data_IF_461914834814
#
_entry.id   IF_461914834814
#
_cell.length_a   1.000
_cell.length_b   1.000
_cell.length_c   1.000
_cell.angle_alpha   90.00
_cell.angle_beta   90.00
_cell.angle_gamma   90.00
#
_symmetry.space_group_name_H-M   'P 1'
#
loop_
_entity.id
_entity.type
_entity.pdbx_description
1 polymer ?
#
# COMPACT_ATOMS: atom_id res chain seq x y z
N UNK A 1 -12.44 10.09 8.58
CA UNK A 1 -10.69 10.48 8.00
C UNK A 1 -11.28 11.62 6.95
N UNK A 2 -9.92 12.75 7.00
CA UNK A 2 -10.24 13.86 6.00
C UNK A 2 -10.10 13.71 5.12
N UNK A 3 -10.90 13.76 4.14
CA UNK A 3 -11.16 13.76 2.90
C UNK A 3 -10.66 14.31 1.20
N UNK A 4 -9.80 15.38 2.04
CA UNK A 4 -8.77 16.47 1.29
C UNK A 4 -7.53 16.25 1.55
N UNK A 5 -7.07 15.47 2.52
CA UNK A 5 -5.89 14.59 2.60
C UNK A 5 -6.04 13.38 1.87
N UNK A 6 -6.91 12.17 2.26
CA UNK A 6 -7.04 11.32 1.50
C UNK A 6 -7.11 11.52 0.10
N UNK A 7 -7.74 12.27 -1.15
CA UNK A 7 -7.43 12.27 -1.95
C UNK A 7 -6.02 12.80 -2.75
N UNK A 8 -5.21 13.43 -1.86
CA UNK A 8 -3.81 14.17 -2.01
C UNK A 8 -2.88 12.95 -2.24
N UNK A 9 -3.48 11.95 -0.63
CA UNK A 9 -2.94 10.76 -0.29
C UNK A 9 -2.70 9.74 -1.62
N UNK A 10 -3.86 9.46 -2.17
CA UNK A 10 -3.80 8.63 -3.22
C UNK A 10 -3.48 8.98 -4.73
N UNK A 11 -3.82 10.59 -4.89
CA UNK A 11 -3.46 10.87 -5.73
C UNK A 11 -1.56 11.12 -6.38
N UNK A 12 -0.82 11.47 -5.10
CA UNK A 12 0.70 10.84 -4.97
C UNK A 12 0.71 9.58 -4.82
N UNK A 13 0.20 8.83 -4.14
CA UNK A 13 0.65 7.63 -4.37
C UNK A 13 0.62 6.82 -5.46
N UNK A 14 -0.90 7.12 -6.42
CA UNK A 14 -0.97 6.18 -7.58
C UNK A 14 0.21 7.10 -9.21
N UNK A 15 0.39 8.42 -9.00
CA UNK A 15 0.37 9.02 -10.20
C UNK A 15 2.23 9.62 -10.20
N UNK A 16 2.47 9.99 -9.27
CA UNK A 16 3.90 10.28 -9.25
C UNK A 16 5.36 8.79 -9.64
N UNK A 17 5.24 8.30 -9.56
CA UNK A 17 5.71 7.14 -9.81
C UNK A 17 5.17 5.38 -10.43
N UNK A 18 3.91 5.44 -11.18
CA UNK A 18 3.34 4.52 -10.83
C UNK A 18 3.89 2.87 -11.64
N UNK A 19 4.36 2.66 -11.42
CA UNK A 19 5.44 1.71 -12.24
C UNK A 19 6.27 1.54 -10.85
N UNK A 20 6.97 1.98 -9.66
CA UNK A 20 6.86 2.01 -9.05
C UNK A 20 6.26 0.88 -7.84
N UNK A 21 7.05 -0.30 -7.30
CA UNK A 21 6.97 -0.82 -6.33
C UNK A 21 5.51 -0.59 -5.19
N UNK A 22 5.77 0.75 -4.44
CA UNK A 22 5.24 0.97 -3.58
C UNK A 22 4.32 2.41 -4.36
N UNK A 23 4.05 2.22 -5.86
CA UNK A 23 2.55 3.12 -5.87
C UNK A 23 1.25 1.91 -5.91
N UNK A 24 0.25 2.22 -5.39
CA UNK A 24 -1.30 2.05 -4.72
C UNK A 24 -1.53 1.36 -5.96
N UNK A 25 -1.92 -0.31 -6.17
CA UNK A 25 -2.60 -0.78 -6.84
C UNK A 25 -4.25 -1.05 -6.63
N UNK A 26 -4.46 -1.07 -5.50
CA UNK A 26 -6.12 -0.56 -5.19
C UNK A 26 -6.33 0.08 -3.98
N UNK A 27 -7.80 0.96 -3.81
CA UNK A 27 -8.24 1.32 -2.89
C UNK A 27 -9.59 0.64 -2.47
N UNK A 28 -9.47 0.98 -1.43
CA UNK A 28 -10.64 0.19 -0.21
C UNK A 28 -11.10 1.18 0.43
N UNK A 29 -12.76 2.03 0.42
CA UNK A 29 -13.12 3.02 0.32
C UNK A 29 -14.27 2.30 1.12
N UNK A 30 -14.36 3.15 2.95
CA UNK A 30 -15.56 2.63 3.51
C UNK A 30 -16.50 3.17 3.08
N UNK A 31 -17.88 2.35 3.20
CA UNK A 31 -19.74 2.22 2.05
C UNK A 31 -19.90 4.21 2.58
N UNK A 32 -19.77 4.36 4.21
CA UNK A 32 -20.03 5.80 4.53
C UNK A 32 -19.60 6.92 3.96
N UNK A 33 -18.62 6.62 3.03
CA UNK A 33 -17.47 7.65 2.59
C UNK A 33 -17.53 7.49 0.99
N UNK A 34 -18.23 6.87 0.72
CA UNK A 34 -17.75 6.52 -0.84
C UNK A 34 -18.55 7.20 -1.81
N UNK A 35 -20.10 7.63 -1.33
CA UNK A 35 -20.46 8.70 -2.27
C UNK A 35 -19.93 10.35 -2.07
N UNK A 36 -19.25 10.59 -1.52
CA UNK A 36 -18.58 11.90 -1.19
C UNK A 36 -16.89 12.07 -1.67
N UNK A 37 -16.00 10.72 -1.11
CA UNK A 37 -14.95 10.86 -1.65
C UNK A 37 -14.46 10.35 -3.17
N UNK A 38 -15.44 9.45 -3.56
CA UNK A 38 -15.04 8.59 -4.96
C UNK A 38 -14.98 9.93 -6.04
N UNK A 39 -16.27 10.97 -6.49
CA UNK A 39 -15.90 11.43 -7.31
C UNK A 39 -14.90 12.66 -7.32
N UNK A 40 -14.41 13.29 -5.94
CA UNK A 40 -13.46 14.07 -5.51
C UNK A 40 -12.33 13.32 -5.78
N UNK A 41 -11.91 11.86 -5.46
CA UNK A 41 -10.55 11.21 -6.03
C UNK A 41 -11.03 11.30 -7.31
N UNK A 42 -11.59 10.98 -7.98
CA UNK A 42 -11.63 10.69 -9.71
C UNK A 42 -11.59 12.27 -10.13
N UNK A 43 -11.70 13.03 -10.10
CA UNK A 43 -11.37 14.60 -10.55
C UNK A 43 -9.85 14.90 -10.07
N UNK A 44 -9.46 14.37 -9.37
CA UNK A 44 -8.05 14.60 -9.21
C UNK A 44 -6.92 13.51 -10.30
N UNK A 45 -7.53 12.09 -9.67
CA UNK A 45 -6.95 11.35 -10.76
C UNK A 45 -6.74 11.58 -12.50
N UNK A 46 -8.16 11.97 -12.81
CA UNK A 46 -8.58 12.70 -13.97
C UNK A 46 -7.55 12.94 -14.99
N UNK A 47 -7.07 14.16 -14.03
CA UNK A 47 -5.62 14.91 -14.29
C UNK A 47 -4.37 14.43 -15.35
N UNK A 48 -4.44 13.43 -14.35
CA UNK A 48 -3.45 12.11 -15.23
C UNK A 48 -3.78 10.94 -15.81
N UNK A 49 -5.19 10.82 -16.22
CA UNK A 49 -5.39 10.04 -17.38
C UNK A 49 -6.23 8.61 -16.52
N UNK A 50 -5.80 8.56 -15.28
CA UNK A 50 -6.08 7.18 -14.74
C UNK A 50 -6.76 6.65 -14.83
N UNK A 51 -7.27 5.36 -15.16
CA UNK A 51 -8.56 4.46 -15.46
C UNK A 51 -8.94 3.55 -14.10
N UNK A 52 -9.78 3.77 -13.71
CA UNK A 52 -10.84 3.30 -12.89
C UNK A 52 -11.32 1.74 -13.01
N UNK A 53 -11.20 1.14 -12.37
CA UNK A 53 -11.77 -0.01 -12.11
C UNK A 53 -12.22 -0.43 -10.87
N UNK A 54 -13.63 -0.50 -11.24
CA UNK A 54 -15.20 -0.60 -10.02
C UNK A 54 -15.54 -1.66 -9.58
N UNK A 55 -15.70 -2.16 -8.28
CA UNK A 55 -16.82 -3.06 -7.81
C UNK A 55 -18.02 -2.63 -8.45
N UNK A 56 -19.04 -3.17 -8.10
CA UNK A 56 -20.33 -2.62 -8.33
C UNK A 56 -20.39 -1.03 -7.70
N UNK A 57 -20.45 -1.64 -6.48
CA UNK A 57 -20.57 -0.32 -6.05
C UNK A 57 -20.11 1.11 -6.37
N UNK A 58 -18.50 1.16 -6.62
CA UNK A 58 -17.55 1.72 -7.24
C UNK A 58 -18.30 2.72 -8.55
N UNK A 59 -18.67 1.43 -9.21
CA UNK A 59 -19.17 1.83 -11.07
C UNK A 59 -20.58 2.29 -10.71
N UNK A 60 -21.45 2.70 -10.00
CA UNK A 60 -22.89 2.69 -9.27
C UNK A 60 -22.80 4.34 -8.83
N UNK A 61 -21.40 4.64 -8.15
CA UNK A 61 -21.10 6.22 -7.67
C UNK A 61 -20.33 6.80 -8.87
N UNK A 62 -19.68 6.05 -9.63
CA UNK A 62 -18.12 6.60 -10.84
C UNK A 62 -19.02 6.31 -12.21
N UNK A 63 -19.67 6.89 -12.59
CA UNK A 63 -20.38 6.26 -14.03
C UNK A 63 -19.20 6.04 -14.96
N UNK A 64 -17.96 6.81 -14.81
CA UNK A 64 -16.73 6.87 -15.79
C UNK A 64 -16.06 5.54 -14.92
N UNK A 65 -16.12 4.93 -14.56
CA UNK A 65 -15.36 3.65 -14.05
C UNK A 65 -15.53 2.45 -14.60
N UNK A 66 -14.59 1.64 -15.31
CA UNK A 66 -14.73 0.49 -16.15
C UNK A 66 -15.18 -1.32 -14.50
N UNK A 67 -16.82 -1.79 -14.98
CA UNK A 67 -16.36 -3.08 -13.94
C UNK A 67 -14.98 -3.68 -13.86
N UNK A 68 -14.79 -4.06 -12.89
CA UNK A 68 -13.08 -4.82 -12.38
C UNK A 68 -13.63 -6.46 -12.39
N UNK A 69 -12.72 -7.11 -13.39
CA UNK A 69 -12.84 -8.51 -13.08
C UNK A 69 -12.73 -9.08 -11.59
N UNK A 70 -12.28 -10.15 -11.30
CA UNK A 70 -12.01 -11.14 -10.48
C UNK A 70 -10.62 -11.36 -10.42
N UNK A 71 -9.35 -11.22 -11.44
CA UNK A 71 -8.22 -11.28 -11.16
C UNK A 71 -7.42 -9.61 -11.39
N UNK A 72 -8.26 -8.83 -11.58
CA UNK A 72 -7.97 -6.98 -11.76
C UNK A 72 -7.52 -6.92 -9.63
N UNK A 73 -7.98 -7.68 -9.02
CA UNK A 73 -7.82 -7.36 -7.50
C UNK A 73 -6.51 -8.09 -7.31
N UNK A 74 -5.62 -8.99 -7.83
CA UNK A 74 -4.58 -9.45 -7.92
C UNK A 74 -2.98 -8.87 -8.73
N UNK A 75 -3.82 -8.01 -9.65
CA UNK A 75 -2.67 -7.49 -10.62
C UNK A 75 -2.04 -6.19 -10.47
N UNK A 76 -0.73 -6.48 -10.88
CA UNK A 76 0.53 -5.02 -10.76
C UNK A 76 0.14 -4.46 -11.90
N UNK A 77 -0.53 -3.41 -11.80
CA UNK A 77 -0.43 -2.48 -13.15
C UNK A 77 0.24 -1.71 -13.69
N UNK A 78 0.96 -1.61 -12.53
CA UNK A 78 2.33 -0.75 -13.21
C UNK A 78 2.07 0.45 -13.84
N UNK A 79 0.80 0.84 -13.98
CA UNK A 79 0.58 1.74 -14.76
C UNK A 79 -0.51 2.61 -14.13
N UNK A 80 -1.25 3.47 -15.34
CA UNK A 80 -1.83 5.05 -14.75
C UNK A 80 -3.43 3.84 -14.81
N UNK A 81 -3.78 2.71 -14.20
CA UNK A 81 -4.79 2.13 -13.93
C UNK A 81 -4.84 1.84 -12.01
N UNK A 82 -5.94 2.28 -11.59
CA UNK A 82 -6.35 1.81 -10.18
C UNK A 82 -7.24 1.10 -9.86
N UNK A 83 -7.75 -0.03 -9.42
CA UNK A 83 -8.76 -0.88 -8.80
C UNK A 83 -9.48 -0.08 -7.63
N UNK A 84 -10.46 0.12 -7.69
CA UNK A 84 -11.49 0.23 -6.33
C UNK A 84 -12.72 -0.24 -5.89
N UNK A 85 -12.75 -0.41 -4.23
CA UNK A 85 -13.59 -1.09 -3.91
C UNK A 85 -13.79 -0.66 -2.81
N UNK A 86 -15.72 -0.68 -2.58
CA UNK A 86 -16.37 -0.01 -1.25
C UNK A 86 -16.68 -1.52 -0.39
N UNK A 87 -15.75 -1.03 0.98
CA UNK A 87 -16.16 -1.90 1.54
C UNK A 87 -17.00 -1.30 2.93
N UNK A 88 -17.54 -2.45 3.84
CA UNK A 88 -18.23 -2.09 4.92
C UNK A 88 -17.87 -1.59 6.20
N UNK A 89 -16.70 -2.22 6.33
CA UNK A 89 -15.71 -2.55 7.58
C UNK A 89 -14.73 -2.44 7.69
N UNK A 90 -13.60 -1.53 8.57
CA UNK A 90 -11.94 -2.21 8.51
C UNK A 90 -12.02 -3.62 8.57
N UNK A 91 -12.80 -4.67 8.89
CA UNK A 91 -12.35 -6.23 8.51
C UNK A 91 -12.53 -6.70 7.51
N UNK A 92 -13.20 -6.25 6.57
CA UNK A 92 -13.65 -6.35 4.96
C UNK A 92 -12.23 -5.75 4.76
N UNK A 93 -12.12 -4.59 4.55
CA UNK A 93 -10.99 -4.33 4.09
C UNK A 93 -9.43 -4.99 4.12
N UNK A 94 -9.37 -5.12 5.40
CA UNK A 94 -8.23 -6.12 5.81
C UNK A 94 -7.93 -7.56 5.42
N UNK A 95 -9.52 -8.32 5.06
CA UNK A 95 -9.58 -9.41 4.50
C UNK A 95 -9.14 -9.62 2.84
N UNK A 96 -9.83 -8.27 2.22
CA UNK A 96 -9.74 -8.23 1.00
C UNK A 96 -8.05 -7.79 0.45
N UNK A 97 -7.32 -7.32 1.54
CA UNK A 97 -6.02 -7.09 1.49
C UNK A 97 -4.82 -8.56 1.37
N UNK A 98 -5.62 -9.22 2.90
CA UNK A 98 -4.61 -10.44 3.18
C UNK A 98 -4.98 -11.37 1.71
N UNK A 99 -6.07 -11.29 0.79
CA UNK A 99 -6.61 -12.15 -0.04
C UNK A 99 -5.82 -12.04 -1.11
N UNK A 100 -5.61 -10.27 -1.21
CA UNK A 100 -5.56 -9.78 -2.81
C UNK A 100 -3.84 -8.69 -2.62
N UNK A 101 -3.17 -8.48 -1.77
CA UNK A 101 -2.07 -7.46 -1.22
C UNK A 101 -0.87 -8.36 -1.41
N UNK A 102 0.14 -7.87 -2.36
CA UNK A 102 1.77 -8.49 -2.04
C UNK A 102 1.89 -8.24 -1.11
N UNK A 103 1.88 -7.23 0.06
CA UNK A 103 2.39 -6.90 1.54
C UNK A 103 3.74 -6.50 1.40
N UNK A 104 4.23 -5.12 0.45
CA UNK A 104 4.66 -4.33 0.71
C UNK A 104 4.61 -3.50 1.23
N UNK A 105 3.51 -2.92 0.91
CA UNK A 105 2.77 -1.56 1.25
C UNK A 105 1.79 -1.31 1.61
N UNK A 106 0.84 -0.79 2.92
CA UNK A 106 -0.56 -0.63 2.60
C UNK A 106 -0.69 0.68 3.57
N UNK A 107 -1.89 1.25 3.26
CA UNK A 107 -1.53 2.47 4.30
C UNK A 107 -3.49 2.75 4.80
N UNK A 108 -3.57 3.38 5.37
CA UNK A 108 -5.15 3.94 6.01
C UNK A 108 -4.99 5.18 6.16
N UNK A 109 -5.87 5.75 6.11
CA UNK A 109 -6.35 6.93 6.15
C UNK A 109 -7.40 7.29 6.78
N UNK A 110 -7.68 7.97 7.73
CA UNK A 110 -8.27 8.07 9.22
C UNK A 110 -8.21 9.16 10.19
N UNK A 111 -9.10 9.37 11.00
CA UNK A 111 -8.60 10.66 12.22
C UNK A 111 -9.17 9.75 13.66
N UNK A 112 -9.10 8.77 13.33
CA UNK A 112 -9.82 7.58 14.52
C UNK A 112 -8.31 6.42 14.86
N UNK A 113 -7.69 7.25 16.02
CA UNK A 113 -6.20 6.33 16.48
C UNK A 113 -6.79 4.83 16.74
N UNK A 114 -7.74 4.49 17.06
CA UNK A 114 -8.21 3.36 17.29
C UNK A 114 -8.05 2.29 16.34
N UNK A 115 -8.97 2.93 15.43
CA UNK A 115 -8.61 2.09 13.74
C UNK A 115 -7.78 1.94 13.69
N UNK A 116 -6.59 3.15 13.41
CA UNK A 116 -5.21 3.13 12.94
C UNK A 116 -4.52 2.28 13.31
N UNK A 117 -4.77 1.81 14.74
CA UNK A 117 -3.85 0.89 15.74
C UNK A 117 -4.42 -0.61 15.26
N UNK A 118 -5.63 -0.65 15.21
CA UNK A 118 -6.41 -1.74 14.88
C UNK A 118 -5.69 -2.37 13.27
N UNK A 119 -5.62 -1.56 12.25
CA UNK A 119 -5.34 -1.68 10.78
C UNK A 119 -4.10 -1.85 10.89
N UNK A 120 -3.47 -1.11 12.01
CA UNK A 120 -1.39 -1.46 11.96
C UNK A 120 -1.25 -2.60 12.42
N UNK A 121 -2.14 -3.87 13.35
CA UNK A 121 -1.84 -4.64 14.14
C UNK A 121 -2.42 -5.64 13.01
N UNK A 122 -3.45 -5.76 12.42
CA UNK A 122 -3.66 -6.48 11.49
C UNK A 122 -3.42 -6.78 9.96
N UNK A 123 -2.50 -5.39 9.57
CA UNK A 123 -2.13 -5.49 8.28
C UNK A 123 -0.47 -6.28 7.99
N UNK A 124 -0.51 -7.48 7.32
CA UNK A 124 0.65 -8.31 6.99
C UNK A 124 0.99 -7.57 6.00
N UNK A 125 1.99 -6.69 6.56
CA UNK A 125 2.62 -5.64 4.79
C UNK A 125 4.12 -5.75 5.94
N UNK A 126 4.54 -5.12 4.66
CA UNK A 126 6.68 -5.00 4.81
C UNK A 126 6.43 -3.85 5.63
N UNK A 127 5.62 -2.49 5.35
CA UNK A 127 5.53 -1.26 6.04
C UNK A 127 3.55 -0.92 5.79
N UNK A 128 3.50 -0.57 7.06
CA UNK A 128 2.29 0.54 7.42
C UNK A 128 2.17 1.90 7.37
N UNK A 129 1.42 2.52 6.42
CA UNK A 129 1.44 3.97 6.46
C UNK A 129 -0.13 4.45 7.21
N UNK A 130 0.14 5.14 7.90
CA UNK A 130 -1.27 6.15 9.10
C UNK A 130 -1.19 7.20 7.90
N UNK A 131 -2.10 7.76 7.30
CA UNK A 131 -2.10 9.43 6.60
C UNK A 131 -0.86 9.91 6.16
N UNK A 132 -0.23 9.19 5.34
CA UNK A 132 0.65 9.14 4.62
C UNK A 132 0.74 8.38 3.38
N UNK A 133 1.46 9.00 2.14
CA UNK A 133 1.35 8.18 0.77
C UNK A 133 2.89 6.65 0.87
N UNK A 134 2.08 5.85 0.36
CA UNK A 134 3.19 4.55 0.48
C UNK A 134 4.24 4.65 -0.47
N UNK A 135 4.05 5.98 -1.03
CA UNK A 135 5.69 6.46 -1.41
C UNK A 135 6.74 6.71 -0.73
N UNK A 136 6.67 6.97 0.63
CA UNK A 136 7.18 6.72 1.81
C UNK A 136 8.24 5.53 1.46
N UNK A 137 7.44 4.60 1.19
CA UNK A 137 8.34 3.41 1.17
C UNK A 137 9.54 2.91 0.20
N UNK A 138 10.75 4.00 0.94
CA UNK A 138 11.40 4.26 0.39
C UNK A 138 13.01 4.25 0.78
N UNK A 139 14.20 3.65 0.40
CA UNK A 139 15.31 3.51 1.21
C UNK A 139 16.17 5.30 1.76
N UNK A 140 16.27 5.98 0.79
CA UNK A 140 16.49 7.62 0.71
C UNK A 140 16.03 7.86 2.24
N UNK A 141 14.20 8.01 1.94
CA UNK A 141 13.35 8.79 2.45
C UNK A 141 13.62 7.50 4.06
N UNK A 142 13.94 6.88 4.18
CA UNK A 142 14.21 5.82 5.38
C UNK A 142 15.86 6.00 5.86
N UNK A 143 16.30 7.00 5.22
CA UNK A 143 17.80 6.80 5.76
C UNK A 143 18.61 5.63 5.53
N UNK A 144 18.37 4.51 4.76
CA UNK A 144 19.38 3.10 4.67
C UNK A 144 20.43 3.28 3.48
N UNK A 145 20.46 4.60 2.39
CA UNK A 145 21.49 4.78 1.66
C UNK A 145 20.69 4.37 0.61
N UNK A 146 21.41 2.91 0.01
CA UNK A 146 20.64 1.81 -1.10
C UNK A 146 20.07 1.46 -0.60
N UNK A 147 18.77 1.11 -1.82
CA UNK A 147 18.24 -0.21 -1.22
C UNK A 147 17.50 -1.13 -2.42
N UNK A 148 17.27 -2.53 -1.82
CA UNK A 148 16.97 -3.61 -2.41
C UNK A 148 15.17 -3.36 -1.94
N UNK A 149 14.40 -3.70 -3.15
CA UNK A 149 13.08 -4.02 -2.47
C UNK A 149 13.03 -5.56 -2.96
N UNK A 150 12.39 -5.95 -1.26
CA UNK A 150 12.02 -7.85 -1.26
C UNK A 150 10.39 -7.66 -0.71
N UNK A 151 9.66 -8.45 -1.67
CA UNK A 151 8.35 -8.36 -1.34
C UNK A 151 8.21 -9.93 -1.77
N UNK A 152 6.69 -10.68 -1.41
CA UNK A 152 6.49 -11.74 -1.27
C UNK A 152 7.15 -12.88 -0.31
N UNK A 153 7.57 -12.39 0.12
CA UNK A 153 8.23 -13.07 0.99
C UNK A 153 7.94 -12.94 2.80
N UNK A 154 8.20 -13.62 3.76
CA UNK A 154 7.55 -13.02 5.16
C UNK A 154 8.98 -13.87 6.44
N UNK A 155 9.82 -14.32 5.75
CA UNK A 155 11.06 -15.40 6.51
C UNK A 155 12.03 -14.62 7.33
N UNK A 156 12.35 -13.60 6.39
CA UNK A 156 13.77 -12.31 6.54
C UNK A 156 13.29 -10.95 6.67
N UNK A 157 14.09 -9.99 6.28
CA UNK A 157 13.96 -8.72 6.03
C UNK A 157 13.30 -8.41 4.62
N UNK A 158 12.04 -7.54 4.88
CA UNK A 158 11.55 -7.36 3.61
C UNK A 158 11.07 -5.91 3.44
N UNK A 159 10.29 -5.06 2.30
CA UNK A 159 10.85 -4.09 2.04
C UNK A 159 11.55 -3.14 1.27
N UNK A 160 12.09 -1.94 1.79
CA UNK A 160 13.48 -1.49 1.54
C UNK A 160 14.51 -2.02 2.08
N UNK A 161 15.53 -2.60 1.67
CA UNK A 161 16.90 -3.36 2.34
C UNK A 161 17.86 -2.98 2.05
N UNK A 162 18.42 -2.19 3.06
CA UNK A 162 19.52 -1.07 2.99
C UNK A 162 20.86 -2.93 2.73
N UNK A 163 22.58 -1.79 3.11
CA UNK A 163 23.71 -2.24 2.87
C UNK A 163 23.64 -3.65 3.99
N UNK A 164 23.26 -2.54 5.52
CA UNK A 164 23.27 -4.04 6.70
C UNK A 164 22.37 -5.01 6.49
N UNK A 165 21.46 -5.44 6.04
CA UNK A 165 20.56 -6.41 5.61
C UNK A 165 21.29 -7.20 4.56
N UNK A 166 21.44 -6.87 4.04
CA UNK A 166 22.66 -7.58 2.75
C UNK A 166 24.19 -8.44 3.25
N UNK A 167 24.04 -7.99 4.53
CA UNK A 167 25.37 -8.77 4.99
C UNK A 167 25.35 -9.57 5.96
N UNK A 168 25.93 -10.29 6.62
CA UNK A 168 26.06 -11.06 7.97
C UNK A 168 26.89 -11.33 8.47
N UNK A 169 27.06 -11.53 9.91
CA UNK A 169 28.28 -11.29 10.43
C UNK A 169 28.86 -12.74 10.79
N UNK A 170 30.23 -12.73 10.62
CA UNK A 170 31.10 -13.71 10.39
C UNK A 170 31.94 -13.46 11.86
N UNK A 171 31.41 -14.79 12.82
CA UNK A 171 32.97 -14.32 13.96
C UNK A 171 34.23 -15.22 13.87
N UNK A 172 35.37 -14.45 14.35
CA UNK A 172 36.49 -15.07 14.00
C UNK A 172 37.38 -14.93 15.33
N UNK A 173 37.61 -16.22 16.07
CA UNK A 173 37.87 -16.47 17.58
C UNK A 173 39.27 -17.07 16.86
N UNK A 174 40.28 -16.35 17.79
CA UNK A 174 41.93 -16.45 17.78
C UNK A 174 41.84 -16.95 19.51
N UNK A 175 42.48 -18.65 19.52
CA UNK A 175 42.76 -18.79 20.50
C UNK A 175 44.34 -19.48 21.06
N UNK A 176 44.87 -19.81 21.57
CA UNK A 176 46.32 -20.37 22.08
C UNK A 176 46.08 -21.62 22.96
N UNK A 177 44.84 -22.60 22.38
CA UNK A 177 44.69 -23.74 23.33
C UNK A 177 43.50 -23.50 24.66
N UNK A 178 43.06 -22.44 24.05
CA UNK A 178 41.88 -23.01 25.51
C UNK A 178 40.86 -24.25 25.04
N UNK A 179 40.62 -24.94 25.79
CA UNK A 179 39.44 -26.17 25.77
C UNK A 179 38.17 -25.50 26.63
N UNK A 180 36.82 -26.12 26.24
CA UNK A 180 35.90 -25.94 27.45
C UNK A 180 35.56 -27.54 27.74
#
# INVERSE_FOLDING_TARGET
ADLSMAVRIVDNAKTSAPEAVNSIESVLVHRDRAAEFLPKMKQALDLHGVRILGCPDTCRILPGASPAAAEDWNEDFRGYTLAVRVVDSLEEACAHMESHCGGVAVGIVTNDIAAAQRFAGMADAAAVFVNASTRFLDGGEFGLGAELGVAGQKLHVRGPIGLHALTTMKYIVTGSGQIR
#
